data_IF_546908549659
#
_entry.id   IF_546908549659
#
_cell.length_a   1.000
_cell.length_b   1.000
_cell.length_c   1.000
_cell.angle_alpha   90.00
_cell.angle_beta   90.00
_cell.angle_gamma   90.00
#
_symmetry.space_group_name_H-M   'P 1'
#
loop_
_entity.id
_entity.type
_entity.pdbx_description
1 polymer ?
#
# COMPACT_ATOMS: atom_id res chain seq x y z
N UNK A 1 -13.46 -0.04 27.36
CA UNK A 1 -12.30 -0.76 26.47
C UNK A 1 -13.47 -1.90 26.46
N UNK A 2 -13.83 -2.19 24.90
CA UNK A 2 -14.81 -3.72 24.67
C UNK A 2 -13.78 -4.58 24.32
N UNK A 3 -14.51 -6.10 25.18
CA UNK A 3 -13.51 -6.69 24.47
C UNK A 3 -13.94 -7.61 23.53
N UNK A 4 -12.58 -8.21 22.38
CA UNK A 4 -13.33 -8.49 21.35
C UNK A 4 -14.42 -9.27 21.41
N UNK A 5 -15.23 -9.12 20.54
CA UNK A 5 -16.33 -10.06 20.27
C UNK A 5 -16.08 -11.45 19.48
N UNK A 6 -14.82 -12.30 19.21
CA UNK A 6 -14.80 -13.45 18.49
C UNK A 6 -14.72 -14.40 19.59
N UNK A 7 -14.73 -15.92 18.65
CA UNK A 7 -14.08 -16.73 19.36
C UNK A 7 -12.35 -16.99 19.72
N UNK A 8 -11.93 -17.38 20.50
CA UNK A 8 -10.25 -16.85 20.90
C UNK A 8 -9.69 -18.15 20.23
N UNK A 9 -8.76 -17.80 19.13
CA UNK A 9 -8.21 -18.67 18.29
C UNK A 9 -6.43 -18.67 18.20
N UNK A 10 -5.99 -19.79 18.51
CA UNK A 10 -4.48 -20.15 18.29
C UNK A 10 -3.92 -19.84 16.71
N UNK A 11 -3.14 -18.73 16.59
CA UNK A 11 -2.20 -18.74 15.23
C UNK A 11 -1.04 -18.79 15.53
N UNK A 12 -0.14 -19.88 14.47
CA UNK A 12 1.00 -19.86 14.59
C UNK A 12 1.49 -18.69 13.39
N UNK A 13 2.34 -17.66 14.51
CA UNK A 13 2.46 -16.35 14.06
C UNK A 13 3.74 -16.53 13.03
N UNK A 14 3.92 -16.09 11.77
CA UNK A 14 4.79 -16.18 10.74
C UNK A 14 6.25 -15.30 11.09
N UNK A 15 5.85 -13.99 12.07
CA UNK A 15 6.70 -12.96 12.56
C UNK A 15 6.60 -12.70 13.69
N UNK A 16 7.88 -13.80 14.41
CA UNK A 16 7.28 -13.48 15.90
C UNK A 16 9.41 -13.17 16.38
N UNK A 17 9.14 -13.10 17.58
CA UNK A 17 10.66 -12.91 18.33
C UNK A 17 10.92 -14.21 18.88
N UNK A 18 12.10 -14.31 19.41
CA UNK A 18 12.54 -15.53 19.31
C UNK A 18 12.27 -16.13 20.34
N UNK A 19 11.87 -15.52 21.66
CA UNK A 19 10.90 -16.29 22.28
C UNK A 19 9.16 -16.54 22.41
N UNK A 20 9.27 -16.51 20.45
CA UNK A 20 7.60 -16.82 20.11
C UNK A 20 6.36 -16.08 20.11
N UNK A 21 6.69 -14.55 20.85
CA UNK A 21 6.32 -13.44 20.77
C UNK A 21 5.72 -12.73 19.84
N UNK A 22 4.20 -11.69 19.32
CA UNK A 22 4.53 -10.68 18.36
C UNK A 22 5.45 -9.68 18.75
N UNK A 23 5.79 -9.12 17.41
CA UNK A 23 5.88 -7.98 17.29
C UNK A 23 5.44 -6.64 17.65
N UNK A 24 5.67 -6.12 18.31
CA UNK A 24 4.60 -4.98 18.35
C UNK A 24 5.03 -3.81 17.61
N UNK A 25 4.11 -2.98 16.95
CA UNK A 25 4.42 -1.68 16.37
C UNK A 25 5.70 -1.05 16.38
N UNK A 26 6.19 -0.31 17.65
CA UNK A 26 7.05 0.10 18.18
C UNK A 26 8.59 -0.42 17.81
N UNK A 27 8.69 -2.39 17.72
CA UNK A 27 9.46 -2.94 17.61
C UNK A 27 9.82 -2.85 15.71
N UNK A 28 8.72 -2.57 14.90
CA UNK A 28 9.14 -2.66 13.66
C UNK A 28 9.51 -0.73 13.48
N UNK A 29 9.21 0.33 13.90
CA UNK A 29 9.83 1.59 14.16
C UNK A 29 11.39 1.35 14.86
N UNK A 30 11.34 1.11 15.76
CA UNK A 30 13.38 0.60 15.97
C UNK A 30 13.74 -0.12 15.06
N UNK A 31 13.26 -1.24 14.01
CA UNK A 31 14.01 -1.89 13.19
C UNK A 31 14.39 -1.53 12.27
N UNK A 32 12.81 -0.36 11.52
CA UNK A 32 13.17 0.29 10.27
C UNK A 32 13.97 1.37 10.38
N UNK A 33 14.69 1.80 11.73
CA UNK A 33 15.66 3.11 11.82
C UNK A 33 16.86 2.68 11.09
N UNK A 34 17.42 1.70 11.40
CA UNK A 34 18.73 1.01 10.82
C UNK A 34 18.21 0.98 9.33
N UNK A 35 17.25 0.49 8.66
CA UNK A 35 17.29 0.71 7.06
C UNK A 35 16.98 1.99 6.49
N UNK A 36 16.24 2.85 7.31
CA UNK A 36 16.52 4.03 6.96
C UNK A 36 17.60 4.79 6.78
N UNK A 37 18.47 4.83 8.13
CA UNK A 37 19.79 5.46 7.96
C UNK A 37 20.53 4.71 6.75
N UNK A 38 20.81 3.23 6.59
CA UNK A 38 21.56 3.01 5.76
C UNK A 38 20.98 3.04 4.20
N UNK A 39 20.04 3.20 4.34
CA UNK A 39 18.97 3.98 2.90
C UNK A 39 19.62 5.23 2.40
N UNK A 40 19.82 5.86 3.35
CA UNK A 40 20.42 7.39 3.44
C UNK A 40 19.23 8.60 3.61
N UNK A 41 17.94 8.03 4.11
CA UNK A 41 17.19 8.74 4.20
C UNK A 41 16.52 9.44 5.46
N UNK A 42 15.95 10.55 5.41
CA UNK A 42 15.61 11.21 6.45
C UNK A 42 14.52 10.75 7.56
N UNK A 43 15.35 11.15 8.91
CA UNK A 43 14.15 10.96 10.01
C UNK A 43 13.16 11.38 10.07
N UNK A 44 12.11 11.33 9.23
CA UNK A 44 11.03 12.31 9.15
C UNK A 44 9.71 11.24 9.65
N UNK A 45 8.42 11.51 9.53
CA UNK A 45 7.07 10.87 9.71
C UNK A 45 6.75 10.13 8.58
N UNK A 46 7.08 11.04 7.24
CA UNK A 46 6.99 10.89 5.65
C UNK A 46 7.82 9.37 5.31
N UNK A 47 9.15 9.33 5.87
CA UNK A 47 9.87 8.11 5.71
C UNK A 47 9.97 7.01 6.66
N UNK A 48 8.38 6.95 7.59
CA UNK A 48 8.63 5.69 8.34
C UNK A 48 7.74 4.36 8.04
N UNK A 49 7.67 3.36 8.20
CA UNK A 49 7.64 2.47 7.93
C UNK A 49 6.57 2.21 6.58
N UNK A 50 5.29 2.58 7.61
CA UNK A 50 4.47 2.95 5.84
C UNK A 50 4.90 3.36 4.84
N UNK A 51 5.66 4.07 4.96
CA UNK A 51 6.24 4.54 2.84
C UNK A 51 6.32 2.90 1.91
N UNK A 52 6.51 1.96 3.02
CA UNK A 52 6.96 0.59 1.86
C UNK A 52 5.13 0.72 1.06
N UNK A 53 4.39 0.61 2.54
CA UNK A 53 3.06 0.24 1.22
C UNK A 53 2.52 1.58 0.39
N UNK A 54 3.00 2.74 0.71
CA UNK A 54 2.78 3.87 0.26
C UNK A 54 3.73 3.44 -1.30
N UNK A 55 4.91 3.32 -1.72
CA UNK A 55 5.75 2.74 -2.58
C UNK A 55 5.34 2.01 -3.61
N UNK A 56 4.70 0.53 -2.67
CA UNK A 56 3.50 -0.25 -3.48
C UNK A 56 2.56 0.09 -4.17
N UNK A 57 1.72 0.93 -3.77
CA UNK A 57 0.73 1.20 -4.22
C UNK A 57 0.92 2.34 -5.44
N UNK A 58 2.11 3.08 -5.41
CA UNK A 58 2.25 3.86 -6.82
C UNK A 58 2.71 3.34 -7.50
N UNK A 59 3.88 2.20 -7.39
CA UNK A 59 4.41 1.01 -8.54
C UNK A 59 3.13 0.28 -8.62
N UNK A 60 2.07 0.20 -8.32
CA UNK A 60 1.19 -1.11 -8.98
C UNK A 60 0.20 0.31 -9.59
N UNK A 61 0.00 1.07 -9.43
CA UNK A 61 -0.49 2.28 -10.00
C UNK A 61 0.36 2.75 -11.69
N UNK A 62 1.36 2.96 -11.06
CA UNK A 62 2.16 3.03 -12.36
C UNK A 62 2.41 2.08 -13.54
N UNK A 63 2.25 0.78 -12.71
CA UNK A 63 1.95 -0.01 -13.84
C UNK A 63 1.07 -0.28 -14.60
N UNK A 64 -0.15 0.27 -14.24
CA UNK A 64 -1.74 0.23 -14.53
C UNK A 64 -2.87 -0.79 -13.87
N UNK A 65 -2.15 -0.64 -12.41
CA UNK A 65 -3.05 -1.81 -11.61
C UNK A 65 -4.80 -0.73 -11.55
N UNK A 66 -5.57 -1.16 -11.98
CA UNK A 66 -6.96 -0.73 -11.20
C UNK A 66 -7.15 -0.12 -10.08
N UNK A 67 -7.89 0.79 -9.39
CA UNK A 67 -8.09 1.90 -8.51
C UNK A 67 -8.48 0.30 -7.17
N UNK A 68 -9.77 0.00 -7.74
CA UNK A 68 -10.20 -1.75 -6.79
C UNK A 68 -9.56 -2.76 -6.85
N UNK A 69 -8.81 -3.30 -7.39
CA UNK A 69 -7.87 -4.21 -7.25
C UNK A 69 -6.35 -3.47 -6.34
N UNK A 70 -6.37 -2.24 -6.59
CA UNK A 70 -5.28 -1.94 -5.63
C UNK A 70 -5.99 -2.00 -4.03
N UNK A 71 -7.22 -1.24 -4.27
CA UNK A 71 -8.10 -1.07 -3.12
C UNK A 71 -7.99 -2.44 -2.44
N UNK A 72 -8.83 -3.43 -2.58
CA UNK A 72 -8.58 -4.77 -2.24
C UNK A 72 -7.07 -5.71 -1.71
N UNK A 73 -6.15 -5.38 -2.68
CA UNK A 73 -4.77 -5.60 -2.13
C UNK A 73 -3.97 -4.89 -0.86
N UNK A 74 -4.81 -3.84 -0.86
CA UNK A 74 -3.98 -3.11 0.34
C UNK A 74 -5.29 -3.35 1.29
N UNK A 75 -6.52 -4.17 1.13
CA UNK A 75 -7.42 -4.65 2.50
C UNK A 75 -8.31 -2.89 2.98
N UNK A 76 -8.67 -2.11 2.06
CA UNK A 76 -9.19 -1.20 1.82
C UNK A 76 -10.87 -1.26 1.24
N UNK A 77 -11.89 -1.80 2.63
CA UNK A 77 -13.10 -1.44 2.79
C UNK A 77 -13.92 -1.15 1.38
N UNK A 78 -13.46 0.79 1.59
CA UNK A 78 -13.62 1.71 1.03
C UNK A 78 -12.66 2.06 -0.22
N UNK A 79 -12.96 1.79 -1.50
CA UNK A 79 -12.44 2.40 -2.89
C UNK A 79 -11.91 3.68 -2.92
N UNK A 80 -12.97 4.56 -2.42
CA UNK A 80 -12.96 5.94 -2.29
C UNK A 80 -12.26 6.36 -1.89
N UNK A 81 -11.30 5.71 -0.73
CA UNK A 81 -10.35 5.80 -0.15
C UNK A 81 -8.87 5.98 -0.03
N UNK A 82 -8.80 4.75 -1.42
CA UNK A 82 -8.06 4.20 -1.83
C UNK A 82 -7.77 5.47 -3.20
N UNK A 83 -8.93 5.52 -3.71
CA UNK A 83 -9.11 6.67 -5.36
C UNK A 83 -8.83 8.48 -4.46
N UNK A 84 -9.34 9.01 -3.30
CA UNK A 84 -8.66 9.89 -2.55
C UNK A 84 -7.25 9.86 -2.53
N UNK A 85 -6.58 8.99 -1.78
CA UNK A 85 -5.30 9.17 -1.56
C UNK A 85 -4.15 8.99 -2.34
N UNK A 86 -4.72 8.41 -3.54
CA UNK A 86 -4.00 7.56 -4.68
C UNK A 86 -4.19 8.55 -5.92
N UNK A 87 -5.31 8.82 -6.73
CA UNK A 87 -5.78 9.46 -7.70
C UNK A 87 -5.11 10.32 -8.16
N UNK A 88 -4.33 11.09 -7.80
CA UNK A 88 -3.50 12.16 -8.21
C UNK A 88 -1.98 11.54 -8.92
N UNK A 89 -1.31 9.83 -8.47
CA UNK A 89 -0.77 8.92 -9.63
C UNK A 89 -1.06 8.70 -11.31
N UNK A 90 -2.51 8.74 -11.34
CA UNK A 90 -3.56 7.85 -11.95
C UNK A 90 -3.20 9.36 -13.11
N UNK A 91 -3.37 8.75 -14.20
CA UNK A 91 -3.50 9.67 -15.89
C UNK A 91 -4.82 10.03 -15.73
N UNK A 92 -5.17 11.46 -16.19
CA UNK A 92 -6.25 12.20 -16.15
C UNK A 92 -7.41 11.16 -16.71
N UNK A 93 -8.88 10.99 -16.56
CA UNK A 93 -9.67 10.11 -17.08
C UNK A 93 -9.89 10.90 -18.39
N UNK A 94 -9.51 12.08 -18.74
CA UNK A 94 -9.47 12.88 -20.23
C UNK A 94 -8.47 12.24 -20.75
N UNK A 95 -7.30 12.30 -19.96
CA UNK A 95 -5.71 11.47 -20.66
C UNK A 95 -6.04 10.12 -21.21
N UNK A 96 -6.37 9.35 -20.34
CA UNK A 96 -6.58 7.77 -20.76
C UNK A 96 -7.94 7.60 -21.88
N UNK A 97 -9.21 8.49 -21.40
CA UNK A 97 -9.91 8.46 -22.81
C UNK A 97 -9.33 8.68 -24.01
N UNK A 98 -8.52 10.05 -24.29
CA UNK A 98 -8.30 10.16 -25.25
C UNK A 98 -6.78 9.21 -25.85
N UNK A 99 -5.88 8.65 -25.32
CA UNK A 99 -5.11 7.46 -25.47
C UNK A 99 -5.79 6.42 -25.70
N UNK A 100 -7.23 5.94 -25.36
CA UNK A 100 -8.06 4.69 -25.60
C UNK A 100 -8.41 5.06 -26.65
N UNK A 101 -9.09 5.92 -27.11
CA UNK A 101 -9.69 6.49 -28.52
C UNK A 101 -8.79 6.49 -29.81
N UNK A 102 -7.34 7.01 -29.38
CA UNK A 102 -6.45 6.74 -30.51
C UNK A 102 -5.97 5.83 -30.88
N UNK A 103 -5.90 5.09 -29.51
CA UNK A 103 -5.39 3.49 -29.87
C UNK A 103 -6.61 3.10 -31.25
N UNK A 104 -7.78 2.78 -30.48
CA UNK A 104 -8.32 2.11 -31.09
C UNK A 104 -8.97 3.04 -32.92
N UNK A 105 -8.85 4.24 -33.06
CA UNK A 105 -8.61 4.60 -34.45
C UNK A 105 -7.35 4.27 -35.09
N UNK A 106 -5.63 3.76 -34.72
CA UNK A 106 -5.16 3.64 -35.32
C UNK A 106 -5.14 1.88 -35.61
N UNK A 107 -5.50 0.80 -34.63
CA UNK A 107 -5.95 -0.36 -35.06
C UNK A 107 -6.78 -0.69 -36.07
N UNK A 108 -7.71 0.28 -36.86
CA UNK A 108 -8.56 0.28 -37.71
C UNK A 108 -8.25 0.32 -38.97
N UNK A 109 -6.51 0.76 -39.18
CA UNK A 109 -5.50 1.38 -40.46
C UNK A 109 -4.82 0.27 -40.68
#
# INVERSE_FOLDING_TARGET
>A
MGSPAGEPHTVRLLFQRENRQPYYRQRYEILWTEVRAAAGAPATSVNGFHVLRRTFASACLASGVDIRTLAEWLGHDDPGFTLKVYGHLMPSAAARGRQAIDKFLRDES
#
